data_IF_372489412850
#
_entry.id   IF_372489412850
#
_cell.length_a   1.000
_cell.length_b   1.000
_cell.length_c   1.000
_cell.angle_alpha   90.00
_cell.angle_beta   90.00
_cell.angle_gamma   90.00
#
_symmetry.space_group_name_H-M   'P 1'
#
loop_
_entity.id
_entity.type
_entity.pdbx_description
1 polymer ?
#
# COMPACT_ATOMS: atom_id res chain seq x y z
N UNK A 1 -53.31 -1.92 -8.56
CA UNK A 1 -52.20 -2.69 -6.92
C UNK A 1 -51.00 -3.24 -7.67
N UNK A 2 -50.90 -4.21 -8.64
CA UNK A 2 -49.99 -5.03 -8.72
C UNK A 2 -48.36 -4.44 -9.71
N UNK A 3 -49.00 -3.41 -10.51
CA UNK A 3 -48.09 -2.31 -11.13
C UNK A 3 -47.39 -1.33 -9.98
N UNK A 4 -47.95 -1.10 -9.00
CA UNK A 4 -47.50 0.27 -8.33
C UNK A 4 -46.52 -0.89 -7.47
N UNK A 5 -46.52 -1.77 -6.66
CA UNK A 5 -46.18 -2.84 -5.68
C UNK A 5 -44.44 -3.07 -6.82
N UNK A 6 -44.78 -3.97 -7.96
CA UNK A 6 -43.41 -3.70 -8.65
C UNK A 6 -42.67 -2.94 -9.04
N UNK A 7 -42.96 -1.02 -9.43
CA UNK A 7 -42.60 -0.23 -9.47
C UNK A 7 -41.80 0.08 -7.87
N UNK A 8 -42.45 -0.12 -6.85
CA UNK A 8 -42.17 0.50 -5.32
C UNK A 8 -40.51 -0.74 -5.25
N UNK A 9 -40.76 -1.80 -5.60
CA UNK A 9 -39.60 -2.65 -5.62
C UNK A 9 -38.15 -2.27 -6.58
N UNK A 10 -38.48 -2.16 -7.79
CA UNK A 10 -37.47 -1.93 -8.86
C UNK A 10 -36.88 -0.28 -8.06
N UNK A 11 -37.83 0.59 -7.15
CA UNK A 11 -37.44 2.03 -6.71
C UNK A 11 -35.82 1.70 -5.64
N UNK A 12 -36.20 0.53 -5.15
CA UNK A 12 -35.62 -0.25 -3.43
C UNK A 12 -34.81 -1.08 -4.36
N UNK A 13 -34.36 -1.74 -5.05
CA UNK A 13 -33.76 -1.62 -5.72
C UNK A 13 -32.03 -1.01 -6.49
N UNK A 14 -32.90 0.15 -7.23
CA UNK A 14 -31.88 0.85 -7.78
C UNK A 14 -31.13 1.79 -6.35
N UNK A 15 -31.62 2.02 -5.11
CA UNK A 15 -31.11 2.84 -4.39
C UNK A 15 -30.19 1.94 -3.33
N UNK A 16 -30.55 0.27 -3.45
CA UNK A 16 -29.34 -0.46 -2.86
C UNK A 16 -28.05 -0.52 -3.43
N UNK A 17 -27.78 -0.22 -5.03
CA UNK A 17 -26.79 0.29 -5.85
C UNK A 17 -26.13 1.49 -6.10
N UNK A 18 -26.57 2.66 -5.37
CA UNK A 18 -25.77 3.40 -5.09
C UNK A 18 -25.00 3.65 -3.90
N UNK A 19 -24.72 2.81 -2.98
CA UNK A 19 -24.04 2.44 -2.15
C UNK A 19 -23.03 2.40 -2.62
N UNK A 20 -21.49 3.27 -1.76
CA UNK A 20 -20.43 3.21 -1.77
C UNK A 20 -19.29 3.04 -3.03
N UNK A 21 -19.73 4.50 -3.45
CA UNK A 21 -18.34 4.83 -4.23
C UNK A 21 -17.57 5.14 -2.79
N UNK A 22 -16.56 4.27 -2.44
CA UNK A 22 -15.65 5.00 -1.69
C UNK A 22 -15.23 5.79 -1.94
N UNK A 23 -14.89 7.24 -1.07
CA UNK A 23 -13.82 8.36 -1.49
C UNK A 23 -12.44 8.07 -1.64
N UNK A 24 -12.84 8.74 -3.51
CA UNK A 24 -10.74 8.23 -3.53
C UNK A 24 -10.07 8.92 -3.18
N UNK A 25 -9.09 8.82 -2.23
CA UNK A 25 -7.94 9.83 -1.45
C UNK A 25 -7.19 10.37 -2.26
N UNK A 26 -6.85 11.42 -2.15
CA UNK A 26 -5.44 11.93 -2.92
C UNK A 26 -4.24 11.85 -1.89
N UNK A 27 -3.45 11.51 -3.11
CA UNK A 27 -2.18 11.59 -2.54
C UNK A 27 -1.68 12.75 -0.81
N UNK A 28 -2.44 13.80 -1.36
CA UNK A 28 -2.02 14.71 0.00
C UNK A 28 -2.75 14.52 1.03
N UNK A 29 -3.23 13.52 0.72
CA UNK A 29 -4.23 12.63 2.37
C UNK A 29 -3.01 12.38 3.30
N UNK A 30 -1.93 11.73 2.62
CA UNK A 30 -1.17 10.45 3.21
C UNK A 30 -0.41 11.49 3.65
N UNK A 31 -0.51 12.18 5.23
CA UNK A 31 0.33 13.63 5.94
C UNK A 31 0.65 13.12 7.14
N UNK A 32 -0.15 11.89 7.69
CA UNK A 32 0.21 11.81 9.09
C UNK A 32 1.01 10.52 9.16
N UNK A 33 2.34 10.96 9.72
CA UNK A 33 3.76 10.30 9.90
C UNK A 33 2.92 8.97 10.95
N UNK A 34 3.56 7.65 10.51
CA UNK A 34 3.44 6.42 11.27
C UNK A 34 4.62 6.00 12.37
N UNK A 35 5.69 6.60 11.72
CA UNK A 35 7.01 6.38 12.18
C UNK A 35 7.75 7.18 12.23
N UNK A 36 8.61 8.05 12.77
CA UNK A 36 9.52 8.73 12.26
C UNK A 36 11.24 7.96 13.65
N UNK A 37 12.08 7.58 11.81
CA UNK A 37 13.31 6.94 12.52
C UNK A 37 13.88 7.71 13.17
N UNK A 38 14.60 7.19 14.08
CA UNK A 38 15.58 7.56 14.78
C UNK A 38 16.98 8.22 14.45
N UNK A 39 17.57 6.94 13.25
CA UNK A 39 18.61 7.19 12.32
C UNK A 39 18.79 7.11 11.52
N UNK A 40 17.38 6.80 10.81
CA UNK A 40 17.81 6.95 9.14
C UNK A 40 16.74 7.90 9.02
N UNK A 41 17.00 9.06 7.45
CA UNK A 41 16.54 10.49 7.16
C UNK A 41 16.11 10.05 5.31
N UNK A 42 16.29 9.41 5.33
CA UNK A 42 16.28 8.85 3.97
C UNK A 42 14.39 8.32 3.32
N UNK A 43 13.68 8.13 4.39
CA UNK A 43 12.53 7.55 4.28
C UNK A 43 11.17 7.95 4.86
N UNK A 44 10.17 8.13 4.60
CA UNK A 44 8.91 8.34 5.33
C UNK A 44 8.28 7.54 5.26
N UNK A 45 7.20 6.83 6.24
CA UNK A 45 6.22 5.99 6.36
C UNK A 45 4.49 6.85 6.91
N UNK A 46 3.56 6.97 6.45
CA UNK A 46 2.91 7.98 5.74
C UNK A 46 1.19 7.14 6.03
N UNK A 47 0.09 7.68 6.64
CA UNK A 47 -1.20 7.09 6.36
C UNK A 47 -2.26 8.43 6.29
N UNK A 48 -2.81 8.09 6.24
CA UNK A 48 -4.31 9.04 5.31
C UNK A 48 -5.15 8.48 6.57
N UNK A 49 -5.68 9.95 7.56
CA UNK A 49 -6.73 9.46 8.28
C UNK A 49 -7.93 8.69 8.01
N UNK A 50 -8.45 8.21 9.24
CA UNK A 50 -9.52 6.64 8.66
C UNK A 50 -9.25 6.13 7.58
N UNK A 51 -7.58 5.62 7.39
CA UNK A 51 -7.53 4.39 6.48
C UNK A 51 -6.34 3.18 6.55
N UNK A 52 -6.22 2.67 6.23
CA UNK A 52 -5.35 1.23 7.13
C UNK A 52 -3.70 1.53 6.37
N UNK A 53 -3.94 1.77 4.94
CA UNK A 53 -3.43 1.95 3.77
C UNK A 53 -2.46 2.77 3.88
N UNK A 54 -0.71 2.01 3.63
CA UNK A 54 -0.14 2.96 3.58
C UNK A 54 0.93 3.15 2.67
N UNK A 55 1.39 4.61 2.71
CA UNK A 55 2.15 5.02 2.05
C UNK A 55 3.99 5.45 2.50
N UNK A 56 4.89 4.53 1.77
CA UNK A 56 6.25 4.42 1.89
C UNK A 56 6.87 5.70 1.08
N UNK A 57 7.22 6.70 1.19
CA UNK A 57 8.80 7.23 0.21
C UNK A 57 10.04 7.50 0.82
N UNK A 58 10.82 6.69 -0.54
CA UNK A 58 12.22 7.15 -0.18
C UNK A 58 12.94 7.83 -0.89
N UNK A 59 13.78 8.51 -0.37
CA UNK A 59 13.72 9.75 -1.45
C UNK A 59 15.41 9.14 -1.21
N UNK A 60 15.98 9.83 -2.37
CA UNK A 60 17.40 9.64 -2.68
C UNK A 60 17.99 8.18 -2.55
N UNK A 61 17.39 7.42 -2.86
CA UNK A 61 17.27 5.83 -2.85
C UNK A 61 18.57 5.29 -3.13
N UNK A 62 19.56 5.48 -3.86
CA UNK A 62 21.01 5.52 -4.00
C UNK A 62 21.65 6.89 -4.01
N UNK A 63 22.91 6.34 -3.92
CA UNK A 63 24.39 7.60 -4.11
C UNK A 63 24.53 8.23 -5.50
N UNK A 64 24.21 9.51 -5.02
CA UNK A 64 24.19 10.60 -6.47
C UNK A 64 23.16 10.68 -6.85
N UNK A 65 21.66 10.20 -6.40
CA UNK A 65 20.12 10.48 -6.44
C UNK A 65 20.14 12.11 -6.27
N UNK A 66 19.57 12.78 -6.80
CA UNK A 66 19.39 13.89 -6.16
C UNK A 66 17.84 14.68 -6.52
N UNK A 67 17.13 14.99 -5.66
CA UNK A 67 15.78 15.17 -5.56
C UNK A 67 14.63 13.50 -6.20
N UNK A 68 14.97 12.51 -5.94
CA UNK A 68 14.59 11.63 -6.62
C UNK A 68 13.63 11.35 -5.10
N UNK A 69 12.40 10.71 -5.44
CA UNK A 69 11.56 10.20 -5.16
C UNK A 69 10.73 8.87 -5.19
N UNK A 70 10.85 7.91 -4.73
CA UNK A 70 10.34 6.33 -5.18
C UNK A 70 9.24 5.96 -3.70
N UNK A 71 8.30 5.53 -4.39
CA UNK A 71 6.92 5.75 -3.71
C UNK A 71 6.39 4.45 -4.21
N UNK A 72 5.88 3.64 -2.87
CA UNK A 72 5.43 2.56 -2.30
C UNK A 72 4.02 2.53 -1.59
N UNK A 73 2.89 2.11 -2.17
CA UNK A 73 1.74 2.28 -2.04
C UNK A 73 1.22 0.93 -1.16
N UNK A 74 0.84 0.45 0.16
CA UNK A 74 0.29 -0.79 0.50
C UNK A 74 -1.10 -0.53 0.58
N UNK A 75 -1.86 -1.29 -0.30
CA UNK A 75 -3.29 -1.24 0.08
C UNK A 75 -3.53 -2.69 0.95
N UNK A 76 -4.14 -1.82 1.54
CA UNK A 76 -5.21 -2.65 3.03
C UNK A 76 -6.42 -2.35 2.89
N UNK A 77 -7.31 -3.75 3.54
CA UNK A 77 -8.75 -3.66 3.41
C UNK A 77 -9.19 -3.47 2.04
N UNK A 78 -8.61 -3.67 0.66
CA UNK A 78 -9.39 -3.32 -0.75
C UNK A 78 -9.27 -1.82 -0.69
N UNK A 79 -8.76 -1.05 0.18
CA UNK A 79 -8.61 0.68 0.03
C UNK A 79 -8.11 0.41 -1.62
N UNK A 80 -8.92 1.55 -2.31
CA UNK A 80 -8.32 2.53 -3.34
C UNK A 80 -7.23 3.11 -3.48
N UNK A 81 -6.12 2.89 -4.58
CA UNK A 81 -5.09 3.30 -4.39
C UNK A 81 -5.74 4.78 -4.94
N UNK A 82 -4.61 5.58 -4.31
CA UNK A 82 -4.93 7.29 -4.51
C UNK A 82 -4.89 7.84 -5.26
N UNK A 83 -5.38 8.66 -5.80
CA UNK A 83 -5.37 9.42 -7.05
C UNK A 83 -4.25 10.07 -7.38
N UNK A 84 -3.56 10.03 -8.57
CA UNK A 84 -2.63 10.59 -9.30
C UNK A 84 -1.25 9.26 -8.40
N UNK A 85 -1.13 8.70 -7.96
CA UNK A 85 -0.33 7.99 -7.30
C UNK A 85 0.42 7.45 -8.97
N UNK A 86 1.60 7.53 -8.51
CA UNK A 86 3.10 7.11 -9.85
C UNK A 86 3.83 6.03 -9.40
N UNK A 87 3.19 5.27 -7.97
CA UNK A 87 4.63 4.79 -7.22
C UNK A 87 4.11 2.62 -7.53
N UNK A 88 4.79 2.05 -7.01
CA UNK A 88 4.61 0.54 -6.96
C UNK A 88 3.09 0.71 -6.00
N UNK A 89 2.39 -0.77 -6.12
CA UNK A 89 1.26 -1.08 -5.64
C UNK A 89 1.57 -2.44 -4.81
N UNK A 90 1.01 -2.88 -3.41
CA UNK A 90 1.41 -3.83 -2.85
C UNK A 90 -0.09 -3.99 -2.63
N UNK A 91 -0.74 -5.42 -2.92
CA UNK A 91 -2.22 -5.11 -2.06
C UNK A 91 -1.77 -6.11 -1.06
N UNK A 92 -2.19 -5.64 0.10
CA UNK A 92 -2.07 -6.57 1.85
C UNK A 92 -0.13 -6.35 1.90
N UNK A 93 0.10 -7.65 2.86
CA UNK A 93 1.01 -8.19 3.33
C UNK A 93 1.89 -8.72 2.20
N UNK A 94 2.95 -8.73 1.93
CA UNK A 94 3.90 -9.07 1.43
C UNK A 94 4.12 -11.10 1.90
N UNK A 95 3.23 -12.21 0.92
CA UNK A 95 3.31 -13.33 1.83
C UNK A 95 4.66 -14.09 1.22
N UNK A 96 5.22 -13.52 0.03
CA UNK A 96 6.42 -14.14 -0.59
C UNK A 96 7.51 -13.25 -1.08
N UNK A 97 8.57 -13.53 -0.22
CA UNK A 97 9.80 -12.04 -0.82
C UNK A 97 10.81 -13.07 -1.36
N UNK A 98 11.46 -12.17 -2.67
CA UNK A 98 12.66 -12.98 -3.71
C UNK A 98 13.83 -12.42 -3.25
N UNK A 99 14.58 -12.75 -2.12
CA UNK A 99 15.62 -12.17 -1.57
C UNK A 99 16.74 -12.62 -2.67
N UNK A 100 17.72 -11.29 -2.79
CA UNK A 100 19.11 -11.65 -4.24
C UNK A 100 19.88 -11.83 -3.39
N UNK A 101 20.30 -11.42 -2.27
CA UNK A 101 21.61 -11.43 -1.09
C UNK A 101 21.34 -11.91 0.35
N UNK A 102 22.51 -12.36 0.39
CA UNK A 102 22.36 -12.72 2.10
C UNK A 102 22.69 -11.62 3.24
N UNK A 103 22.56 -10.51 2.85
CA UNK A 103 22.23 -9.64 3.40
C UNK A 103 20.40 -9.21 3.50
N UNK A 104 19.89 -9.48 2.78
CA UNK A 104 18.69 -9.65 1.99
C UNK A 104 17.84 -10.49 3.50
N UNK A 105 18.47 -11.63 3.57
CA UNK A 105 18.38 -12.75 4.10
C UNK A 105 18.30 -12.08 5.64
N UNK A 106 19.34 -11.76 5.82
CA UNK A 106 19.64 -11.35 7.64
C UNK A 106 19.02 -9.79 8.20
N UNK A 107 18.48 -9.33 7.11
CA UNK A 107 17.15 -8.03 7.25
C UNK A 107 15.93 -8.98 7.66
N UNK A 108 15.56 -9.90 6.49
CA UNK A 108 14.39 -10.86 7.24
C UNK A 108 14.32 -11.51 8.58
N UNK A 109 15.16 -12.15 8.90
CA UNK A 109 15.94 -12.63 9.95
C UNK A 109 15.76 -11.84 11.05
N UNK A 110 16.35 -10.77 10.72
CA UNK A 110 16.27 -9.43 12.00
C UNK A 110 14.90 -9.37 12.27
N UNK A 111 13.93 -9.39 11.36
CA UNK A 111 12.31 -8.96 11.36
C UNK A 111 11.77 -10.47 11.64
N UNK A 112 12.23 -11.52 11.64
CA UNK A 112 11.55 -12.81 11.99
C UNK A 112 10.62 -13.51 10.40
N UNK A 113 10.85 -12.78 9.49
CA UNK A 113 10.15 -13.17 8.71
C UNK A 113 11.08 -13.71 7.46
N UNK A 114 11.95 -15.16 7.92
CA UNK A 114 13.08 -15.54 6.57
C UNK A 114 11.72 -16.62 6.26
N UNK A 115 10.63 -16.91 7.17
CA UNK A 115 9.75 -17.85 6.29
C UNK A 115 9.20 -17.44 5.05
N UNK A 116 9.37 -16.11 4.84
CA UNK A 116 8.64 -15.63 3.76
C UNK A 116 9.57 -15.45 2.69
N UNK A 117 10.55 -16.08 2.76
CA UNK A 117 11.99 -15.92 1.65
C UNK A 117 11.71 -17.47 0.85
N UNK A 118 11.42 -16.86 -0.77
CA UNK A 118 10.75 -18.47 -1.39
C UNK A 118 11.57 -18.35 -2.64
N UNK A 119 13.13 -17.63 -2.76
CA UNK A 119 14.55 -17.61 -3.69
C UNK A 119 15.41 -16.78 -3.27
N UNK A 120 16.78 -17.46 -2.71
CA UNK A 120 17.82 -16.75 -2.36
C UNK A 120 18.90 -17.62 -3.36
N UNK A 121 19.66 -16.68 -3.92
CA UNK A 121 20.85 -16.75 -4.76
C UNK A 121 21.92 -16.66 -4.46
N UNK A 122 22.36 -18.32 -4.27
CA UNK A 122 23.54 -18.99 -3.90
C UNK A 122 24.87 -17.84 -4.89
N UNK A 123 25.17 -16.90 -5.38
CA UNK A 123 26.00 -16.14 -5.46
C UNK A 123 27.99 -17.34 -5.18
N UNK A 124 27.54 -18.31 -5.69
CA UNK A 124 28.87 -19.00 -5.73
C UNK A 124 30.18 -18.15 -5.66
N UNK A 125 30.83 -17.85 -5.05
CA UNK A 125 31.50 -16.79 -5.85
C UNK A 125 33.07 -17.71 -6.45
#
# INVERSE_FOLDING_TARGET
MKVLKNLSLMVLLALAFAGCRGKSSQLADFNKQLYAPEYASGFKIERADGRQSVLVSVMNPWQGADSVTTRLFISRNGEPVPEGFDGQVLEGDAQRIVAMSSTHIAMLDAIGETARAVSYTHLRA
#
